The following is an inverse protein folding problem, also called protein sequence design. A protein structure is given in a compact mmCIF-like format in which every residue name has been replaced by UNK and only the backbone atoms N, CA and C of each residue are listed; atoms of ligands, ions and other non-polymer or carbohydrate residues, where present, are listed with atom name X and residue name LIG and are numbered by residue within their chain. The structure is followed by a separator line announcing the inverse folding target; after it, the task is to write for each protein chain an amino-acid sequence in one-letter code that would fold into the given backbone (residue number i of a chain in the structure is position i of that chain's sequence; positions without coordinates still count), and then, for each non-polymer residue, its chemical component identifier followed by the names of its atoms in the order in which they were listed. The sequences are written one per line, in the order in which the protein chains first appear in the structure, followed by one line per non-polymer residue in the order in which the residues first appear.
data_IF_513281527314
#
_entry.id   IF_513281527314
#
_cell.length_a   1.000
_cell.length_b   1.000
_cell.length_c   1.000
_cell.angle_alpha   90.00
_cell.angle_beta   90.00
_cell.angle_gamma   90.00
#
_symmetry.space_group_name_H-M   'P 1'
#
loop_
_entity.id
_entity.type
_entity.pdbx_description
1 polymer ?
#
# COMPACT_ATOMS: atom_id res chain seq x y z
N UNK A 1 -5.78 16.71 -17.51
CA UNK A 1 -6.74 15.86 -17.67
C UNK A 1 -7.38 15.01 -16.63
N UNK A 2 -8.19 14.10 -15.71
CA UNK A 2 -8.67 13.74 -14.85
C UNK A 2 -8.17 12.00 -14.93
N UNK A 3 -7.96 11.91 -13.63
CA UNK A 3 -7.50 10.14 -13.88
C UNK A 3 -8.44 9.26 -14.13
N UNK A 4 -9.70 9.27 -14.05
CA UNK A 4 -10.46 8.92 -15.01
C UNK A 4 -10.74 8.70 -16.46
N UNK A 5 -10.70 10.22 -17.09
CA UNK A 5 -10.51 10.46 -18.36
C UNK A 5 -9.06 9.45 -19.02
N UNK A 6 -7.76 9.26 -18.36
CA UNK A 6 -6.77 8.34 -18.68
C UNK A 6 -7.23 6.83 -18.66
N UNK A 7 -8.16 6.54 -17.54
CA UNK A 7 -8.15 5.24 -17.68
C UNK A 7 -9.58 5.14 -18.85
N UNK A 8 -10.15 6.06 -19.44
CA UNK A 8 -11.41 5.51 -20.40
C UNK A 8 -10.76 5.51 -21.65
N UNK A 9 -9.63 6.06 -21.96
CA UNK A 9 -8.58 6.66 -23.05
C UNK A 9 -7.66 5.02 -23.07
N UNK A 10 -7.13 4.80 -21.40
CA UNK A 10 -6.68 3.25 -21.70
C UNK A 10 -6.91 2.31 -21.97
N UNK A 11 -8.41 1.82 -21.53
CA UNK A 11 -9.30 1.08 -21.85
C UNK A 11 -9.19 0.94 -23.67
N UNK A 12 -9.63 1.95 -23.94
CA UNK A 12 -9.24 2.03 -25.28
C UNK A 12 -8.53 1.71 -26.10
N UNK A 13 -6.83 1.23 -25.70
CA UNK A 13 -5.64 0.78 -26.23
C UNK A 13 -4.95 2.54 -26.17
N UNK A 14 -5.12 3.19 -26.08
CA UNK A 14 -4.59 4.99 -25.86
C UNK A 14 -3.16 4.77 -25.52
N UNK A 15 -2.48 4.19 -25.80
CA UNK A 15 -0.55 4.12 -25.30
C UNK A 15 -0.49 5.39 -24.98
N UNK A 16 -0.50 6.44 -25.15
CA UNK A 16 0.02 7.74 -24.50
C UNK A 16 -0.84 8.00 -23.00
N UNK A 17 -2.21 7.86 -22.82
CA UNK A 17 -3.00 7.56 -21.91
C UNK A 17 -2.47 6.69 -20.87
N UNK A 18 -1.88 5.12 -20.88
CA UNK A 18 -1.46 4.26 -20.30
C UNK A 18 -0.11 5.09 -19.72
N UNK A 19 0.79 5.62 -20.62
CA UNK A 19 1.74 6.58 -20.28
C UNK A 19 1.53 7.66 -19.07
N UNK A 20 0.72 8.79 -19.72
CA UNK A 20 0.49 9.53 -18.24
C UNK A 20 -0.46 8.92 -17.47
N UNK A 21 -0.94 7.62 -17.21
CA UNK A 21 -1.77 7.07 -16.08
C UNK A 21 -1.18 6.52 -15.72
N UNK A 22 0.50 5.67 -15.80
CA UNK A 22 1.95 5.22 -15.05
C UNK A 22 2.53 6.41 -14.18
N UNK A 23 2.44 7.42 -15.18
CA UNK A 23 3.52 8.76 -14.97
C UNK A 23 2.62 8.93 -13.26
N UNK A 24 1.36 9.39 -13.32
CA UNK A 24 -0.10 9.62 -12.49
C UNK A 24 0.42 8.83 -11.00
N UNK A 25 0.82 7.56 -11.35
CA UNK A 25 0.45 6.58 -10.21
C UNK A 25 1.62 6.04 -9.63
N UNK A 26 2.55 6.03 -10.49
CA UNK A 26 3.73 5.42 -10.07
C UNK A 26 4.55 5.19 -8.52
N UNK A 27 4.63 6.67 -8.62
CA UNK A 27 5.19 7.14 -7.02
C UNK A 27 4.54 6.18 -5.96
N UNK A 28 3.25 6.22 -6.14
CA UNK A 28 2.10 6.20 -4.80
C UNK A 28 2.24 4.39 -5.11
N UNK A 29 2.16 4.08 -6.09
CA UNK A 29 2.42 2.34 -6.16
C UNK A 29 3.61 1.81 -5.72
N UNK A 30 4.95 2.13 -6.31
CA UNK A 30 6.15 2.03 -5.57
C UNK A 30 6.30 2.48 -4.23
N UNK A 31 5.46 3.23 -3.25
CA UNK A 31 5.53 3.37 -2.09
C UNK A 31 4.99 2.38 -1.04
N UNK A 32 3.86 2.05 -1.65
CA UNK A 32 2.98 0.92 -1.20
C UNK A 32 3.88 -0.37 -1.37
N UNK A 33 4.37 -0.87 -2.56
CA UNK A 33 5.49 -2.17 -3.08
C UNK A 33 6.26 -2.00 -1.41
N UNK A 34 7.05 -0.82 -1.42
CA UNK A 34 7.96 -0.62 -0.56
C UNK A 34 7.96 -0.96 0.69
N UNK A 35 6.45 -0.43 1.53
CA UNK A 35 6.73 -0.73 2.40
C UNK A 35 5.79 -2.32 3.05
N UNK A 36 5.07 -2.83 1.62
CA UNK A 36 4.91 -4.15 1.78
C UNK A 36 6.18 -4.95 1.94
N UNK A 37 7.14 -4.68 0.96
CA UNK A 37 8.38 -5.36 1.06
C UNK A 37 9.63 -5.70 1.55
N UNK A 38 9.51 -3.85 2.00
CA UNK A 38 11.25 -3.91 2.75
C UNK A 38 12.24 -3.98 1.78
N UNK A 39 12.13 -3.91 0.58
CA UNK A 39 13.32 -4.24 -0.12
C UNK A 39 12.64 -3.00 -1.65
N UNK A 40 13.56 -2.51 -2.02
CA UNK A 40 13.61 -1.89 -2.92
C UNK A 40 13.34 -1.87 -4.46
N UNK A 41 14.87 -3.33 -4.39
CA UNK A 41 14.77 -4.02 -5.92
C UNK A 41 13.34 -4.46 -6.23
N UNK A 42 12.80 -5.65 -5.27
CA UNK A 42 11.64 -6.06 -5.34
C UNK A 42 10.64 -5.28 -5.50
N UNK A 43 10.11 -4.06 -4.89
CA UNK A 43 9.27 -3.16 -4.79
C UNK A 43 9.22 -2.77 -6.22
N UNK A 44 10.64 -3.03 -6.76
CA UNK A 44 10.30 -2.34 -8.53
C UNK A 44 9.80 -3.25 -9.20
N UNK A 45 10.56 -4.21 -8.98
CA UNK A 45 9.80 -5.70 -9.90
C UNK A 45 8.61 -5.97 -9.71
N UNK A 46 8.05 -5.68 -8.47
CA UNK A 46 6.52 -6.24 -7.89
C UNK A 46 5.63 -4.87 -8.69
N UNK A 47 6.15 -4.06 -8.54
CA UNK A 47 5.76 -2.73 -9.40
C UNK A 47 5.57 -2.57 -10.87
N UNK A 48 6.46 -3.32 -11.92
CA UNK A 48 6.43 -3.47 -13.41
C UNK A 48 5.68 -4.79 -13.35
N UNK A 49 5.57 -5.79 -12.89
CA UNK A 49 4.19 -7.09 -12.97
C UNK A 49 3.06 -6.31 -12.58
N UNK A 50 3.20 -5.39 -11.86
CA UNK A 50 1.60 -5.19 -11.52
C UNK A 50 0.86 -4.30 -12.72
N UNK A 51 2.30 -3.59 -13.27
CA UNK A 51 0.95 -2.71 -14.27
C UNK A 51 0.86 -3.30 -15.38
N UNK A 52 1.99 -4.50 -16.01
CA UNK A 52 1.75 -5.46 -17.06
C UNK A 52 0.55 -6.02 -16.80
N UNK A 53 0.48 -6.55 -15.75
CA UNK A 53 -1.08 -6.73 -15.57
C UNK A 53 -2.35 -6.42 -15.17
N UNK A 54 -2.19 -4.86 -15.15
CA UNK A 54 -3.06 -3.82 -14.81
C UNK A 54 -3.51 -3.35 -15.79
N UNK A 55 -2.58 -3.37 -16.72
CA UNK A 55 -3.09 -2.69 -18.52
C UNK A 55 -3.36 -3.89 -19.09
N UNK A 56 -3.33 -5.09 -18.83
CA UNK A 56 -4.01 -6.17 -19.80
C UNK A 56 -5.36 -6.29 -19.19
N UNK A 57 -5.34 -6.31 -18.02
CA UNK A 57 -6.84 -6.55 -17.69
C UNK A 57 -7.56 -4.83 -17.13
N UNK A 58 -7.01 -3.97 -17.92
CA UNK A 58 -7.71 -2.98 -17.43
C UNK A 58 -9.61 -2.92 -18.35
N UNK A 59 -9.75 -3.70 -19.16
CA UNK A 59 -11.01 -3.10 -20.02
C UNK A 59 -12.36 -4.38 -18.84
N UNK A 60 -11.55 -4.87 -17.67
CA UNK A 60 -11.98 -5.54 -16.33
C UNK A 60 -12.55 -4.54 -15.50
N UNK A 61 -11.96 -3.42 -15.35
CA UNK A 61 -12.52 -2.25 -14.31
C UNK A 61 -13.72 -1.54 -14.56
N UNK A 62 -14.92 -1.98 -14.40
CA UNK A 62 -16.27 -1.43 -14.81
C UNK A 62 -16.27 0.21 -14.16
N UNK A 63 -15.72 0.83 -13.19
CA UNK A 63 -15.39 1.90 -12.30
C UNK A 63 -14.34 2.29 -12.49
N UNK A 64 -14.14 3.73 -13.59
CA UNK A 64 -12.79 4.67 -13.80
C UNK A 64 -12.22 5.02 -12.74
N UNK A 65 -13.34 5.34 -11.60
CA UNK A 65 -12.40 6.12 -10.62
C UNK A 65 -12.75 5.55 -9.70
N UNK A 66 -12.42 3.63 -9.64
CA UNK A 66 -12.17 3.10 -8.52
C UNK A 66 -10.60 2.53 -8.61
N UNK A 67 -9.66 3.11 -9.58
CA UNK A 67 -8.81 2.57 -10.55
C UNK A 67 -7.29 2.37 -9.69
N UNK A 68 -6.93 3.49 -8.36
CA UNK A 68 -5.92 3.70 -7.38
C UNK A 68 -6.20 2.50 -6.50
N UNK A 69 -7.65 2.62 -6.27
CA UNK A 69 -8.08 1.09 -4.83
C UNK A 69 -8.04 -0.02 -5.92
N UNK A 70 -8.30 -0.28 -7.09
CA UNK A 70 -8.16 -2.03 -7.85
C UNK A 70 -6.71 -2.01 -7.70
N UNK A 71 -5.48 -1.17 -8.41
CA UNK A 71 -4.47 -1.23 -9.01
C UNK A 71 -3.76 -1.39 -7.55
N UNK A 72 -3.79 -0.77 -6.50
CA UNK A 72 -3.31 -0.76 -4.97
C UNK A 72 -3.58 -2.44 -4.78
N UNK A 73 -4.83 -3.22 -5.45
CA UNK A 73 -5.10 -4.60 -4.64
C UNK A 73 -3.83 -5.15 -5.90
N UNK A 74 -4.27 -5.27 -6.71
CA UNK A 74 -3.11 -5.94 -7.64
C UNK A 74 -1.57 -5.67 -7.24
N UNK A 75 -1.35 -4.67 -6.92
CA UNK A 75 0.20 -4.58 -6.74
C UNK A 75 0.55 -5.35 -5.45
N UNK A 76 -0.21 -5.02 -4.05
CA UNK A 76 -1.09 -6.03 -2.82
C UNK A 76 -0.62 -7.29 -2.62
N UNK A 77 -1.90 -8.36 -4.11
CA UNK A 77 -1.61 -9.59 -4.48
C UNK A 77 -0.20 -9.93 -4.57
N UNK A 78 0.39 -9.41 -5.64
CA UNK A 78 1.92 -9.50 -6.53
C UNK A 78 2.89 -9.55 -4.89
N UNK A 79 2.99 -8.26 -3.87
CA UNK A 79 3.72 -7.83 -3.07
C UNK A 79 3.39 -9.93 -1.51
N UNK A 80 2.21 -10.16 -1.81
CA UNK A 80 1.96 -11.40 -1.03
C UNK A 80 2.90 -12.34 -1.36
N UNK A 81 2.51 -12.63 -2.96
CA UNK A 81 2.98 -13.83 -3.81
C UNK A 81 4.33 -13.96 -3.56
N UNK A 82 5.18 -12.40 -4.30
CA UNK A 82 6.84 -12.74 -3.60
C UNK A 82 7.17 -13.36 -2.38
N UNK A 83 6.55 -12.69 -1.31
CA UNK A 83 7.06 -12.92 0.15
C UNK A 83 6.23 -14.49 0.40
N UNK A 84 5.22 -14.83 -0.36
CA UNK A 84 4.62 -16.59 0.03
C UNK A 84 5.69 -17.46 -0.67
N UNK A 85 6.26 -17.36 -2.04
CA UNK A 85 7.23 -17.81 -2.42
C UNK A 85 8.57 -18.04 -2.23
N UNK A 86 9.29 -16.81 -0.98
CA UNK A 86 10.41 -16.87 -0.55
C UNK A 86 10.09 -17.67 0.68
N UNK A 87 8.80 -17.74 1.22
CA UNK A 87 8.89 -18.32 2.86
C UNK A 87 9.00 -19.87 2.57
N UNK A 88 8.34 -20.29 1.55
CA UNK A 88 9.01 -21.81 0.55
C UNK A 88 9.73 -22.47 0.83
N UNK A 89 11.16 -21.63 0.73
CA UNK A 89 11.70 -21.83 1.09
C UNK A 89 12.61 -22.00 2.17
N UNK A 90 12.52 -20.86 3.03
CA UNK A 90 12.49 -21.04 4.47
C UNK A 90 11.13 -21.95 5.01
N UNK A 91 11.27 -23.37 5.85
CA UNK A 91 10.75 -24.11 6.60
C UNK A 91 9.49 -23.63 7.27
N UNK A 92 7.99 -23.99 7.02
CA UNK A 92 6.90 -23.40 7.71
C UNK A 92 7.55 -23.40 9.31
N UNK A 93 7.58 -22.14 9.78
CA UNK A 93 7.26 -21.98 11.47
C UNK A 93 5.88 -21.98 11.23
N UNK A 94 5.69 -23.32 12.17
CA UNK A 94 4.20 -24.23 12.48
C UNK A 94 4.04 -22.37 13.92
N UNK A 95 2.65 -21.87 13.52
CA UNK A 95 2.67 -20.82 14.48
C UNK A 95 1.22 -20.23 13.60
N UNK A 96 -0.09 -20.79 13.06
CA UNK A 96 -0.64 -20.11 12.68
C UNK A 96 -1.62 -20.86 14.03
N UNK A 97 -1.02 -19.25 15.55
CA UNK A 97 -1.97 -18.98 15.94
C UNK A 97 -3.41 -18.51 15.70
N UNK A 98 -4.16 -19.76 16.01
CA UNK A 98 -5.62 -19.21 16.42
C UNK A 98 -5.90 -18.02 16.75
N UNK A 99 -5.68 -16.63 16.11
CA UNK A 99 -5.96 -15.40 16.19
C UNK A 99 -7.62 -16.18 16.92
N UNK A 100 -7.74 -16.37 18.07
CA UNK A 100 -9.30 -16.18 18.84
C UNK A 100 -9.65 -14.67 18.76
N UNK A 101 -10.93 -15.20 17.91
CA UNK A 101 -11.55 -14.35 17.74
C UNK A 101 -12.49 -13.46 18.75
N UNK A 102 -11.65 -12.75 19.53
CA UNK A 102 -11.95 -11.70 20.71
C UNK A 102 -12.96 -10.53 20.24
N UNK A 103 -14.18 -11.07 19.96
CA UNK A 103 -15.28 -9.75 19.27
C UNK A 103 -15.17 -8.64 20.54
N UNK A 104 -14.65 -7.87 21.17
CA UNK A 104 -14.62 -7.12 21.61
C UNK A 104 -15.11 -6.07 20.67
N UNK A 105 -16.91 -5.30 20.93
CA UNK A 105 -17.52 -3.90 20.34
C UNK A 105 -16.37 -3.07 20.21
N UNK A 106 -15.61 -2.96 19.45
CA UNK A 106 -14.65 -1.77 19.70
C UNK A 106 -15.34 -0.49 18.19
N UNK A 107 -16.30 0.40 19.29
CA UNK A 107 -16.41 1.56 18.49
C UNK A 107 -15.74 2.18 17.52
N UNK A 108 -16.30 2.54 16.18
CA UNK A 108 -14.62 3.57 15.59
C UNK A 108 -14.88 4.72 15.70
N UNK A 109 -14.25 4.78 16.68
CA UNK A 109 -13.81 6.17 17.67
C UNK A 109 -12.71 6.67 16.47
N UNK A 110 -12.91 7.66 15.26
CA UNK A 110 -12.29 8.26 14.69
C UNK A 110 -11.96 9.28 14.96
N UNK A 111 -11.95 9.86 16.10
CA UNK A 111 -11.21 10.89 16.47
C UNK A 111 -10.01 11.44 17.43
N UNK A 112 -9.26 11.68 16.45
CA UNK A 112 -7.45 11.70 17.64
C UNK A 112 -7.26 13.34 16.93
N UNK A 113 -7.73 14.08 17.64
CA UNK A 113 -7.78 15.69 17.39
C UNK A 113 -6.04 16.22 18.00
N UNK A 114 -5.55 16.90 17.23
CA UNK A 114 -3.59 17.71 17.61
C UNK A 114 -4.25 18.59 18.27
N UNK A 115 -3.06 19.07 19.84
CA UNK A 115 -2.50 20.30 19.91
C UNK A 115 -1.01 20.51 19.04
N UNK A 116 -1.13 21.84 18.68
CA UNK A 116 0.30 21.89 17.88
C UNK A 116 1.85 22.11 18.85
N UNK A 117 2.57 21.53 18.96
CA UNK A 117 4.07 21.82 19.53
C UNK A 117 4.97 21.49 18.04
N UNK A 118 6.20 22.20 18.88
CA UNK A 118 7.22 22.68 18.13
C UNK A 118 8.04 21.52 17.39
N UNK A 119 8.25 20.50 17.41
CA UNK A 119 8.87 19.84 16.54
C UNK A 119 7.78 19.83 15.13
N UNK A 120 9.07 19.86 14.27
CA UNK A 120 8.62 19.82 12.95
C UNK A 120 7.67 18.81 12.23
N UNK A 121 6.74 18.73 11.42
CA UNK A 121 5.57 17.92 11.48
C UNK A 121 6.06 17.05 10.68
N UNK A 122 7.15 17.07 9.50
CA UNK A 122 8.29 16.28 8.80
C UNK A 122 9.22 15.39 10.05
N UNK A 123 9.15 15.25 11.00
CA UNK A 123 9.95 14.70 12.02
C UNK A 123 9.19 13.47 12.71
N UNK A 124 8.12 14.06 13.19
CA UNK A 124 6.75 13.69 13.29
C UNK A 124 6.68 12.18 12.83
N UNK A 125 5.99 12.86 11.56
CA UNK A 125 5.68 11.80 10.60
C UNK A 125 6.56 10.78 10.07
N UNK A 126 7.97 10.74 9.97
CA UNK A 126 9.17 10.18 9.69
C UNK A 126 9.05 8.97 11.31
N UNK A 127 9.27 9.00 12.32
CA UNK A 127 8.62 8.55 13.51
C UNK A 127 7.58 7.84 13.32
N UNK A 128 6.74 8.10 13.33
CA UNK A 128 5.54 7.27 12.80
C UNK A 128 5.38 6.27 11.85
N UNK A 129 6.02 6.73 10.73
CA UNK A 129 6.56 5.93 9.63
C UNK A 129 7.82 4.76 9.80
N UNK A 130 8.43 5.04 10.63
CA UNK A 130 9.27 3.66 11.42
C UNK A 130 8.84 2.72 12.20
N UNK A 131 7.51 3.31 12.86
CA UNK A 131 6.89 2.65 13.70
C UNK A 131 5.57 1.27 13.30
N UNK A 132 5.43 1.82 11.76
CA UNK A 132 4.47 0.97 10.87
C UNK A 132 5.69 0.13 10.28
N UNK A 133 6.86 0.30 10.02
CA UNK A 133 7.27 -0.55 9.61
C UNK A 133 7.92 -1.44 10.26
N UNK A 134 7.87 -1.42 11.99
CA UNK A 134 7.85 -2.49 12.89
C UNK A 134 6.77 -3.52 13.08
N UNK A 135 5.99 -3.07 12.43
CA UNK A 135 4.80 -3.93 12.34
C UNK A 135 4.71 -5.48 12.27
N UNK A 136 3.99 -6.31 12.67
CA UNK A 136 3.91 -7.32 12.29
C UNK A 136 3.50 -7.34 10.41
N UNK A 137 3.71 -8.04 9.63
CA UNK A 137 3.69 -8.03 8.47
C UNK A 137 2.00 -7.66 8.41
N UNK A 138 1.05 -8.88 8.83
CA UNK A 138 -0.25 -8.60 8.41
C UNK A 138 -0.97 -7.49 8.94
N UNK A 139 -0.05 -6.44 9.95
CA UNK A 139 -1.08 -5.86 10.79
C UNK A 139 -0.40 -4.12 9.38
N UNK A 140 0.76 -4.65 9.18
CA UNK A 140 1.88 -3.48 8.43
C UNK A 140 0.69 -3.61 7.04
N UNK A 141 0.67 -4.58 6.50
CA UNK A 141 -0.28 -4.26 5.31
C UNK A 141 -1.79 -4.17 5.30
N UNK A 142 -2.24 -4.32 6.73
CA UNK A 142 -4.04 -3.74 6.18
C UNK A 142 -3.99 -2.19 6.97
N UNK A 143 -3.01 -1.67 7.41
CA UNK A 143 -2.49 -0.34 7.87
C UNK A 143 -2.38 0.16 6.39
N UNK A 144 -1.96 -0.61 5.47
CA UNK A 144 -1.21 0.55 4.02
C UNK A 144 -2.22 0.31 3.01
N UNK A 145 -3.19 -0.84 3.21
CA UNK A 145 -3.89 -1.10 2.64
C UNK A 145 -4.82 -0.25 2.74
N UNK A 146 -5.63 0.10 4.24
CA UNK A 146 -6.65 0.91 4.52
C UNK A 146 -6.57 2.56 4.48
N UNK A 147 -5.43 3.05 5.25
CA UNK A 147 -5.05 3.89 5.48
C UNK A 147 -4.37 4.85 4.27
N UNK A 148 -3.38 4.37 3.48
CA UNK A 148 -2.52 4.69 2.53
C UNK A 148 -3.40 4.67 1.23
N UNK A 149 -3.72 2.93 0.95
CA UNK A 149 -4.74 3.32 -0.10
C UNK A 149 -6.03 3.15 0.07
N UNK A 150 -6.60 3.58 0.29
CA UNK A 150 -7.87 4.09 0.61
C UNK A 150 -9.36 2.67 0.34
N UNK A 151 -8.64 1.44 0.83
CA UNK A 151 -9.45 0.66 0.56
C UNK A 151 -10.54 0.52 1.70
N UNK A 152 -11.34 -0.34 1.36
CA UNK A 152 -12.62 -0.23 2.86
C UNK A 152 -11.89 -2.30 3.22
N UNK A 153 -12.53 -2.46 4.21
CA UNK A 153 -12.55 -3.21 5.43
C UNK A 153 -12.34 -4.74 4.46
N UNK A 154 -13.44 -4.77 3.42
CA UNK A 154 -14.15 -5.49 2.81
C UNK A 154 -13.00 -5.86 2.04
N UNK A 155 -12.26 -4.86 0.64
CA UNK A 155 -11.65 -5.70 0.39
C UNK A 155 -10.41 -5.41 0.26
N UNK A 156 -9.87 -5.56 1.50
CA UNK A 156 -8.25 -5.59 3.00
C UNK A 156 -9.00 -7.23 2.56
N UNK A 157 -9.48 -7.56 3.24
CA UNK A 157 -10.07 -8.30 3.74
C UNK A 157 -10.15 -9.75 2.46
N UNK A 158 -10.46 -9.22 1.64
CA UNK A 158 -10.14 -10.04 0.30
C UNK A 158 -8.70 -10.12 -0.42
N UNK A 159 -8.44 -9.15 -0.61
CA UNK A 159 -6.60 -9.25 -0.90
C UNK A 159 -5.85 -10.16 0.25
N UNK A 160 -6.52 -9.47 1.58
CA UNK A 160 -5.10 -10.61 3.00
C UNK A 160 -6.00 -11.78 2.80
N UNK A 161 -7.02 -12.29 1.85
CA UNK A 161 -7.48 -13.89 1.98
C UNK A 161 -7.92 -13.87 3.50
N UNK A 162 -8.74 -13.43 4.31
CA UNK A 162 -9.09 -13.57 5.78
C UNK A 162 -10.89 -12.37 5.79
N UNK A 163 -11.09 -12.70 7.16
CA UNK A 163 -12.79 -12.57 7.38
C UNK A 163 -12.33 -10.98 7.66
N UNK A 164 -13.16 -10.12 7.51
CA UNK A 164 -13.55 -8.70 7.97
C UNK A 164 -13.52 -8.35 9.34
N UNK A 165 -13.46 -9.40 9.92
CA UNK A 165 -13.31 -9.45 11.42
C UNK A 165 -12.08 -9.35 11.49
N UNK A 166 -10.70 -10.14 10.97
CA UNK A 166 -9.71 -10.26 11.30
C UNK A 166 -8.94 -8.77 11.18
N UNK A 167 -9.40 -8.04 10.08
CA UNK A 167 -8.91 -7.06 9.30
C UNK A 167 -9.09 -5.86 10.17
N UNK A 168 -10.45 -5.68 10.91
CA UNK A 168 -10.70 -5.05 11.96
C UNK A 168 -9.77 -5.59 13.51
N UNK A 169 -9.28 -6.53 14.21
CA UNK A 169 -9.07 -6.98 15.00
C UNK A 169 -6.91 -6.34 14.56
N UNK A 170 -6.89 -6.57 13.43
CA UNK A 170 -4.97 -6.45 12.83
C UNK A 170 -5.32 -4.53 13.02
N UNK A 171 -6.00 -4.17 12.60
CA UNK A 171 -5.97 -2.40 12.57
C UNK A 171 -6.35 -1.90 13.87
N UNK A 172 -7.12 -2.59 14.97
CA UNK A 172 -7.42 -2.35 15.97
C UNK A 172 -5.77 -2.53 16.92
N UNK A 173 -5.19 -4.09 16.74
CA UNK A 173 -3.81 -4.41 17.38
C UNK A 173 -2.53 -3.52 16.80
N UNK A 174 -2.56 -2.97 15.40
CA UNK A 174 -1.76 -1.97 14.88
C UNK A 174 -1.59 -0.74 15.51
N UNK A 175 -3.56 -0.08 15.54
CA UNK A 175 -3.43 1.33 16.78
C UNK A 175 -2.64 1.31 18.22
N UNK A 176 -3.01 0.13 18.37
CA UNK A 176 -2.61 -0.07 19.89
C UNK A 176 -1.08 -0.23 19.78
N UNK A 177 -0.56 -0.83 18.98
CA UNK A 177 0.72 -0.95 18.81
C UNK A 177 1.86 0.22 18.68
N UNK A 178 1.12 1.17 17.74
CA UNK A 178 1.55 2.55 17.29
C UNK A 178 1.14 3.73 18.30
N UNK A 179 0.49 2.99 19.45
CA UNK A 179 0.26 4.18 20.63
C UNK A 179 0.92 3.76 21.64
N UNK A 180 1.48 2.42 21.86
CA UNK A 180 2.54 2.07 22.83
C UNK A 180 3.62 2.54 22.41
N UNK A 181 4.37 2.48 21.04
CA UNK A 181 5.40 3.19 20.53
C UNK A 181 5.61 4.22 21.28
N UNK A 182 4.41 5.41 20.39
CA UNK A 182 4.56 6.63 20.99
C UNK A 182 5.02 7.14 22.44
N UNK A 183 3.83 6.61 23.11
CA UNK A 183 4.36 6.42 24.45
C UNK A 183 5.36 6.05 25.18
N UNK A 184 5.90 4.69 24.28
CA UNK A 184 7.60 4.66 25.05
C UNK A 184 8.63 5.63 24.34
N UNK A 185 8.76 6.13 23.28
CA UNK A 185 9.38 7.09 22.68
C UNK A 185 9.24 8.36 23.52
N UNK A 186 8.00 9.29 24.20
CA UNK A 186 7.80 10.20 24.81
C UNK A 186 8.60 10.20 25.83
N UNK A 187 8.33 8.71 26.73
CA UNK A 187 9.29 8.45 27.81
C UNK A 187 10.06 8.62 27.67
N UNK A 188 11.17 8.30 26.73
CA UNK A 188 12.70 8.25 26.73
C UNK A 188 13.16 9.27 26.54
N UNK A 189 12.20 10.36 25.71
CA UNK A 189 12.84 11.33 24.83
C UNK A 189 12.24 12.71 25.38
N UNK A 190 12.55 13.97 25.31
CA UNK A 190 11.74 15.23 25.57
C UNK A 190 10.75 15.02 24.51
N UNK A 191 10.58 14.79 23.31
CA UNK A 191 9.98 14.59 21.94
C UNK A 191 8.17 14.26 22.08
N UNK A 192 7.69 15.20 22.50
CA UNK A 192 5.87 14.88 22.80
C UNK A 192 5.51 15.30 21.89
N UNK A 193 5.19 13.61 20.97
CA UNK A 193 4.57 13.26 20.39
C UNK A 193 2.58 13.48 20.51
N UNK A 194 2.42 14.04 21.96
CA UNK A 194 0.70 14.36 21.98
C UNK A 194 0.24 14.22 20.89
N UNK A 195 -0.62 13.39 20.81
CA UNK A 195 -2.05 13.71 19.65
C UNK A 195 -1.40 12.23 18.23
N UNK A 196 -2.19 11.47 18.08
CA UNK A 196 -2.73 10.63 17.13
C UNK A 196 -2.66 11.56 15.91
N UNK A 197 -2.07 11.75 14.82
CA UNK A 197 -2.37 12.39 13.39
C UNK A 197 -3.54 11.32 13.43
N UNK A 198 -4.81 11.29 12.56
CA UNK A 198 -5.34 10.70 11.72
C UNK A 198 -3.62 9.57 10.57
N UNK A 199 -4.17 8.23 11.00
CA UNK A 199 -3.03 7.44 10.31
C UNK A 199 -2.92 8.02 8.81
N UNK A 200 -4.25 8.28 8.14
CA UNK A 200 -4.34 8.80 6.67
C UNK A 200 -3.67 9.70 6.35
N UNK A 201 -3.48 11.20 7.39
CA UNK A 201 -2.54 12.20 6.97
C UNK A 201 -1.28 12.12 7.25
N UNK A 202 -0.55 10.85 7.91
CA UNK A 202 0.83 10.41 7.93
C UNK A 202 1.02 10.42 6.75
N UNK A 203 0.31 9.40 5.80
CA UNK A 203 0.74 9.61 4.50
C UNK A 203 0.63 10.33 3.19
N UNK A 204 0.49 11.79 3.73
CA UNK A 204 0.44 13.24 2.88
C UNK A 204 1.69 13.41 2.46
N UNK A 205 2.47 13.68 1.64
CA UNK A 205 3.68 13.57 1.15
C UNK A 205 4.85 12.80 1.38
N UNK A 206 3.74 11.28 1.11
CA UNK A 206 4.91 10.04 1.26
C UNK A 206 6.26 10.22 -0.30
N UNK A 207 5.87 11.15 -1.12
CA UNK A 207 6.93 11.29 -2.32
C UNK A 207 8.11 11.70 -1.46
N UNK A 208 8.09 12.16 -0.50
CA UNK A 208 9.58 12.65 0.01
C UNK A 208 10.21 10.98 0.76
N UNK A 209 9.40 10.43 0.77
CA UNK A 209 10.08 9.33 1.78
C UNK A 209 10.70 7.77 0.46
N UNK A 210 10.46 8.06 -0.63
CA UNK A 210 11.30 7.64 -1.97
C UNK A 210 12.60 7.56 -2.07
N UNK A 211 13.44 6.69 -2.26
CA UNK A 211 14.46 6.76 -2.23
C UNK A 211 14.69 8.42 -3.27
N UNK A 212 15.57 8.69 -3.42
CA UNK A 212 16.44 9.75 -4.36
C UNK A 212 17.29 9.36 -5.68
N UNK A 213 16.84 9.34 -6.80
CA UNK A 213 17.70 9.13 -7.97
C UNK A 213 17.40 7.31 -8.36
N UNK A 214 15.72 7.44 -7.98
CA UNK A 214 15.00 6.29 -8.64
C UNK A 214 15.05 6.25 -10.18
N UNK A 215 14.99 5.87 -11.12
CA UNK A 215 14.26 5.76 -12.33
C UNK A 215 13.12 5.31 -12.50
N UNK A 216 12.29 5.95 -12.89
CA UNK A 216 11.13 5.88 -13.45
C UNK A 216 10.51 5.06 -14.81
N UNK A 217 11.86 6.08 -15.26
CA UNK A 217 11.55 5.75 -16.88
C UNK A 217 11.70 4.65 -17.77
N UNK A 218 12.48 3.47 -17.29
CA UNK A 218 12.87 2.18 -17.68
C UNK A 218 11.61 1.65 -17.47
N UNK A 219 11.39 1.36 -16.47
CA UNK A 219 10.34 0.18 -16.14
C UNK A 219 9.31 0.91 -17.41
N UNK A 220 8.62 1.65 -17.53
CA UNK A 220 7.84 2.00 -18.39
C UNK A 220 8.14 1.49 -19.75
N UNK A 221 9.52 1.98 -20.03
CA UNK A 221 9.86 1.25 -21.84
C UNK A 221 9.80 -0.15 -21.52
N UNK A 222 10.41 -0.78 -20.19
CA UNK A 222 9.96 -2.32 -20.32
C UNK A 222 8.59 -3.00 -20.48
N UNK A 223 7.99 -2.11 -19.82
CA UNK A 223 6.09 -2.65 -19.76
C UNK A 223 5.35 -2.17 -21.26
N UNK A 224 6.04 -0.89 -21.63
CA UNK A 224 5.66 -0.96 -22.92
C UNK A 224 5.57 -1.87 -24.41
N UNK A 225 7.04 -2.24 -23.96
CA UNK A 225 7.09 -2.99 -25.20
C UNK A 225 6.73 -4.55 -24.83
N UNK A 226 6.37 -4.52 -23.71
CA UNK A 226 5.89 -6.18 -23.40
C UNK A 226 4.27 -6.50 -23.65
N UNK A 227 3.40 -5.31 -23.34
CA UNK A 227 2.30 -4.62 -23.91
C UNK A 227 2.10 -4.84 -25.12
N UNK A 228 3.52 -4.56 -26.52
CA UNK A 228 3.03 -4.50 -27.41
C UNK A 228 3.20 -5.67 -28.03
N UNK A 229 4.33 -6.97 -27.99
CA UNK A 229 4.39 -8.12 -27.69
C UNK A 229 3.09 -8.96 -27.61
N UNK A 230 2.30 -8.39 -26.52
CA UNK A 230 1.00 -9.28 -26.26
C UNK A 230 0.22 -8.96 -26.85
N UNK A 231 0.10 -8.18 -27.80
CA UNK A 231 -0.91 -7.76 -28.74
C UNK A 231 -0.94 -8.65 -29.66
N UNK A 232 0.12 -9.18 -30.34
CA UNK A 232 0.73 -9.64 -31.56
C UNK A 232 0.29 -11.47 -31.26
N UNK A 233 0.14 -11.50 -30.04
CA UNK A 233 -0.22 -13.36 -30.04
C UNK A 233 -1.53 -13.18 -29.80
N UNK A 234 -2.59 -12.00 -29.22
CA UNK A 234 -4.09 -12.48 -29.47
C UNK A 234 -4.73 -12.21 -30.86
N UNK A 235 -3.93 -12.27 -32.02
CA UNK A 235 -4.43 -11.83 -33.55
C UNK A 235 -3.83 -12.97 -34.62
N UNK A 236 -4.09 -14.07 -33.66
CA UNK A 236 -3.42 -15.22 -34.88
C UNK A 236 -4.14 -16.72 -34.33
#
# INVERSE_FOLDING_TARGET
MEQKDLVLLAQKGDISAQEELYKATYQRAYYLALKLLQNADDAMDVLQESYIVAFRALDSLQNPEAFSSWFAQIVANRSKNLLRSRNRFVKPSLGEEEEQDYFENIEDTDEAILPESVLDQEEKRRLVLQMIDELPDDQRECVMLYYFSGLSTEQVAQTQECSVGTVKSRLNYARKKLKESVLSLEKRTDIRLHTLVPLGLLFTGYAKDIPKGLDFTAPWTAISKELASGAVSAGT
#
